data_IF_359487851582
#
_entry.id   IF_359487851582
#
_cell.length_a   1.000
_cell.length_b   1.000
_cell.length_c   1.000
_cell.angle_alpha   90.00
_cell.angle_beta   90.00
_cell.angle_gamma   90.00
#
_symmetry.space_group_name_H-M   'P 1'
#
loop_
_entity.id
_entity.type
_entity.pdbx_description
1 polymer ?
#
# COMPACT_ATOMS: atom_id res chain seq x y z
N UNK A 1 -8.15 13.41 -1.05
CA UNK A 1 -6.84 12.34 -0.43
C UNK A 1 -5.91 12.33 -1.33
N UNK A 2 -6.47 11.83 -2.74
CA UNK A 2 -5.47 11.87 -4.52
C UNK A 2 -4.85 12.93 -4.34
N UNK A 3 -4.87 14.46 -4.73
CA UNK A 3 -4.11 15.21 -4.76
C UNK A 3 -3.08 15.47 -3.72
N UNK A 4 -3.35 15.49 -2.85
CA UNK A 4 -2.01 15.11 -1.36
C UNK A 4 -0.86 14.13 -2.05
N UNK A 5 -1.15 13.10 -2.54
CA UNK A 5 -0.75 11.63 -2.73
C UNK A 5 0.63 12.64 -3.73
N UNK A 6 -0.16 13.09 -5.07
CA UNK A 6 -0.15 13.39 -6.15
C UNK A 6 1.43 14.13 -6.46
N UNK A 7 1.28 15.40 -4.93
CA UNK A 7 2.33 16.40 -4.98
C UNK A 7 3.22 16.45 -4.21
N UNK A 8 2.63 14.88 -3.15
CA UNK A 8 3.99 14.60 -2.61
C UNK A 8 5.17 13.76 -3.09
N UNK A 9 4.60 12.87 -4.55
CA UNK A 9 4.98 12.67 -5.21
C UNK A 9 5.79 13.08 -6.64
N UNK A 10 5.66 14.16 -6.41
CA UNK A 10 6.23 15.32 -7.38
C UNK A 10 6.96 15.91 -6.63
N UNK A 11 7.03 16.52 -5.31
CA UNK A 11 8.03 16.74 -4.48
C UNK A 11 9.15 16.03 -4.76
N UNK A 12 9.11 14.89 -4.35
CA UNK A 12 9.93 13.39 -4.49
C UNK A 12 10.55 13.37 -5.51
N UNK A 13 10.17 13.51 -6.85
CA UNK A 13 10.72 13.28 -8.17
C UNK A 13 11.60 14.53 -8.47
N UNK A 14 11.09 15.54 -7.94
CA UNK A 14 11.87 16.60 -8.20
C UNK A 14 12.59 16.76 -7.08
N UNK A 15 12.93 16.21 -5.66
CA UNK A 15 14.14 16.41 -5.16
C UNK A 15 14.97 14.86 -5.52
N UNK A 16 14.11 14.12 -6.32
CA UNK A 16 15.83 13.03 -6.95
C UNK A 16 16.36 13.45 -7.94
N UNK A 17 15.94 14.55 -9.06
CA UNK A 17 16.31 15.07 -9.92
C UNK A 17 17.63 16.30 -9.93
N UNK A 18 16.93 16.82 -8.27
CA UNK A 18 18.12 17.39 -7.76
C UNK A 18 19.08 17.26 -7.68
N UNK A 19 19.08 15.99 -6.50
CA UNK A 19 20.11 15.17 -6.20
C UNK A 19 21.15 14.49 -7.42
N UNK A 20 20.89 14.60 -8.50
CA UNK A 20 21.42 13.20 -9.63
C UNK A 20 21.76 14.13 -10.22
N UNK A 21 21.57 15.50 -10.56
CA UNK A 21 21.88 17.00 -11.17
C UNK A 21 23.18 17.39 -9.84
N UNK A 22 23.04 17.38 -9.05
CA UNK A 22 24.27 17.97 -8.09
C UNK A 22 25.54 17.03 -8.22
N UNK A 23 25.25 15.64 -7.77
CA UNK A 23 26.00 14.40 -7.79
C UNK A 23 26.47 14.81 -9.17
N UNK A 24 26.38 15.05 -10.59
CA UNK A 24 27.06 15.01 -11.78
C UNK A 24 27.83 16.47 -12.20
N UNK A 25 27.03 17.55 -11.39
CA UNK A 25 28.06 18.49 -11.23
C UNK A 25 29.48 18.08 -10.28
N UNK A 26 28.95 17.55 -9.08
CA UNK A 26 30.54 17.57 -8.14
C UNK A 26 30.77 16.70 -8.58
N UNK A 27 30.74 15.61 -9.75
CA UNK A 27 31.86 14.91 -10.78
C UNK A 27 32.83 15.44 -11.51
N UNK A 28 31.50 16.38 -12.49
CA UNK A 28 32.56 17.60 -13.29
C UNK A 28 33.40 18.45 -12.75
N UNK A 29 33.14 18.74 -11.44
CA UNK A 29 33.55 19.75 -10.47
C UNK A 29 34.85 18.73 -9.94
N UNK A 30 35.07 17.94 -9.92
CA UNK A 30 35.99 16.78 -8.96
C UNK A 30 36.60 16.60 -10.06
N UNK A 31 36.56 16.04 -11.35
CA UNK A 31 37.43 15.65 -12.58
C UNK A 31 37.96 16.90 -12.58
N UNK A 32 37.80 18.37 -12.07
CA UNK A 32 38.16 19.38 -12.87
C UNK A 32 39.52 19.79 -12.09
N UNK A 33 39.65 19.25 -10.74
CA UNK A 33 40.53 19.35 -9.14
C UNK A 33 40.89 18.66 -9.35
N UNK A 34 41.52 17.45 -9.74
CA UNK A 34 42.16 16.50 -10.08
C UNK A 34 43.68 15.93 -11.05
N UNK A 35 43.81 17.23 -12.33
CA UNK A 35 45.08 17.59 -12.39
C UNK A 35 46.32 18.12 -11.83
N UNK A 36 47.11 17.29 -11.50
CA UNK A 36 47.91 17.16 -10.45
C UNK A 36 49.28 18.11 -11.39
N UNK A 37 49.26 19.56 -11.57
CA UNK A 37 49.77 20.59 -12.48
C UNK A 37 50.87 21.03 -11.53
N UNK A 38 52.21 20.99 -11.26
CA UNK A 38 53.11 21.51 -10.21
C UNK A 38 53.13 23.01 -11.01
N UNK A 39 53.46 23.49 -10.05
CA UNK A 39 54.16 25.50 -10.31
C UNK A 39 53.19 26.23 -9.92
N UNK A 40 53.29 27.29 -9.18
CA UNK A 40 52.80 28.58 -9.51
C UNK A 40 51.14 29.33 -8.52
N UNK A 41 51.78 29.06 -7.41
CA UNK A 41 51.01 30.38 -6.52
C UNK A 41 50.49 31.47 -7.15
N UNK A 42 49.31 32.50 -6.86
CA UNK A 42 48.97 33.38 -6.69
C UNK A 42 48.00 33.91 -7.88
N UNK A 43 46.29 33.99 -7.51
CA UNK A 43 45.93 34.98 -7.47
C UNK A 43 44.30 35.24 -6.72
N UNK A 44 44.64 35.71 -5.39
CA UNK A 44 43.24 36.08 -5.18
C UNK A 44 42.72 37.56 -5.38
N UNK A 45 41.55 37.18 -6.30
CA UNK A 45 40.68 38.41 -6.55
C UNK A 45 39.48 38.55 -5.91
N UNK A 46 39.97 39.80 -5.00
CA UNK A 46 39.44 40.43 -4.15
C UNK A 46 37.98 41.04 -4.91
N UNK A 47 36.92 40.71 -4.68
CA UNK A 47 35.64 41.68 -4.50
C UNK A 47 35.57 42.69 -3.25
N UNK A 48 36.10 44.01 -3.25
CA UNK A 48 35.76 45.11 -2.50
C UNK A 48 34.45 45.81 -2.50
N UNK A 49 33.24 45.45 -2.28
CA UNK A 49 32.31 46.87 -1.75
C UNK A 49 32.16 47.03 -0.16
N UNK A 50 31.97 48.34 0.64
CA UNK A 50 32.15 48.53 2.31
C UNK A 50 30.51 49.16 2.19
N UNK A 51 30.58 48.71 3.40
CA UNK A 51 30.14 49.24 4.89
C UNK A 51 28.23 49.26 4.52
N UNK A 52 27.35 47.78 5.15
CA UNK A 52 26.50 48.27 6.50
C UNK A 52 26.01 47.08 6.81
N UNK A 53 26.21 46.68 8.26
CA UNK A 53 25.12 45.77 8.87
C UNK A 53 25.71 44.14 9.05
N UNK A 54 26.45 44.29 10.01
CA UNK A 54 27.32 42.96 10.55
C UNK A 54 25.98 42.21 11.32
N UNK A 55 25.33 41.69 10.69
CA UNK A 55 25.03 40.41 11.63
C UNK A 55 25.75 39.40 12.05
N UNK A 56 26.03 38.49 12.98
CA UNK A 56 26.96 37.71 13.21
C UNK A 56 26.40 36.32 12.45
N UNK A 57 27.19 35.69 11.81
CA UNK A 57 26.72 34.62 11.35
C UNK A 57 26.74 33.28 12.62
N UNK A 58 25.79 33.40 13.14
CA UNK A 58 24.37 32.15 14.30
C UNK A 58 24.17 31.27 13.36
N UNK A 59 25.13 30.39 13.10
CA UNK A 59 24.40 29.02 11.94
C UNK A 59 25.49 27.81 12.37
N UNK A 60 26.52 27.64 13.21
CA UNK A 60 26.99 26.46 13.74
C UNK A 60 26.28 25.37 14.59
N UNK A 61 25.16 25.59 15.42
CA UNK A 61 24.61 24.94 16.04
C UNK A 61 23.32 23.22 15.54
N UNK A 62 23.33 23.85 13.80
CA UNK A 62 22.75 22.58 13.32
C UNK A 62 23.11 21.47 12.98
N UNK A 63 24.94 21.42 12.96
CA UNK A 63 24.94 20.38 12.53
C UNK A 63 25.28 19.28 13.57
N UNK A 64 25.06 19.45 14.56
CA UNK A 64 24.90 18.58 16.02
C UNK A 64 23.42 17.89 15.88
N UNK A 65 22.26 18.54 15.54
CA UNK A 65 21.17 18.19 15.57
C UNK A 65 21.07 16.77 14.26
N UNK A 66 21.31 16.86 13.03
CA UNK A 66 21.89 16.70 12.19
C UNK A 66 22.51 15.03 12.43
N UNK A 67 23.15 14.66 13.09
CA UNK A 67 23.31 13.45 13.39
C UNK A 67 22.49 12.57 14.09
N UNK A 68 21.74 13.26 15.60
CA UNK A 68 20.53 12.80 15.54
C UNK A 68 19.27 12.44 15.28
N UNK A 69 19.27 13.09 14.29
CA UNK A 69 18.26 13.34 13.02
C UNK A 69 18.61 11.87 11.85
N UNK A 70 19.75 11.93 11.65
CA UNK A 70 19.81 10.59 11.21
C UNK A 70 19.73 9.12 11.69
N UNK A 71 20.12 9.66 13.17
CA UNK A 71 20.09 7.92 13.66
C UNK A 71 18.85 7.74 13.98
N UNK A 72 17.78 8.53 14.38
CA UNK A 72 16.61 8.74 14.39
C UNK A 72 15.77 7.96 13.14
N UNK A 73 15.95 8.63 11.79
CA UNK A 73 15.86 7.73 10.70
C UNK A 73 16.12 6.88 10.37
N UNK A 74 17.82 6.32 10.70
CA UNK A 74 18.17 4.77 10.88
C UNK A 74 17.17 3.94 11.07
N UNK A 75 16.88 4.25 12.71
CA UNK A 75 15.94 4.01 13.65
C UNK A 75 14.40 3.20 12.80
N UNK A 76 13.82 4.62 12.85
CA UNK A 76 12.85 4.19 11.81
C UNK A 76 12.50 3.69 10.63
N UNK A 77 13.76 3.60 9.84
CA UNK A 77 13.79 2.73 8.83
C UNK A 77 13.83 1.59 8.88
N UNK A 78 14.33 0.93 9.89
CA UNK A 78 14.89 -0.48 10.34
C UNK A 78 13.49 -1.23 11.14
N UNK A 79 12.78 -0.41 11.66
CA UNK A 79 11.54 -0.76 12.43
C UNK A 79 10.68 -0.71 11.46
N UNK A 80 10.41 0.22 10.17
CA UNK A 80 9.52 0.36 8.96
C UNK A 80 9.78 -1.22 8.31
N UNK A 81 10.98 -1.62 8.14
CA UNK A 81 11.42 -3.10 7.65
C UNK A 81 11.36 -4.02 8.30
N UNK A 82 11.40 -4.35 9.62
CA UNK A 82 10.87 -5.69 10.56
C UNK A 82 9.42 -5.07 10.62
N UNK A 83 8.34 -4.40 10.34
CA UNK A 83 7.08 -4.48 10.33
C UNK A 83 6.94 -4.89 9.15
N UNK A 84 7.26 -4.11 7.97
CA UNK A 84 7.11 -4.99 6.67
C UNK A 84 7.05 -6.55 6.66
N UNK A 85 8.08 -6.47 6.79
CA UNK A 85 8.29 -8.47 7.31
C UNK A 85 7.18 -9.22 7.90
N UNK A 86 7.21 -8.55 9.02
CA UNK A 86 5.95 -9.06 9.87
C UNK A 86 4.75 -9.20 8.64
N UNK A 87 4.66 -8.33 8.19
CA UNK A 87 2.81 -8.05 7.57
C UNK A 87 2.96 -8.92 6.29
N UNK A 88 4.19 -9.19 5.83
CA UNK A 88 4.42 -10.03 4.74
C UNK A 88 4.22 -11.16 5.51
N UNK A 89 4.72 -11.74 6.15
CA UNK A 89 4.47 -13.32 6.93
C UNK A 89 3.19 -13.39 6.95
N UNK A 90 2.69 -12.13 7.80
CA UNK A 90 0.92 -12.27 7.88
C UNK A 90 0.02 -12.75 6.47
N UNK A 91 0.30 -11.79 5.70
CA UNK A 91 -0.28 -11.80 4.62
C UNK A 91 -0.55 -13.06 3.84
N UNK A 92 0.73 -14.19 4.21
CA UNK A 92 1.25 -15.44 2.89
C UNK A 92 0.39 -16.50 4.17
N UNK A 93 -0.14 -15.98 5.34
CA UNK A 93 -0.91 -17.19 6.43
C UNK A 93 -2.47 -17.19 5.91
N UNK A 94 -2.60 -15.53 6.06
CA UNK A 94 -3.91 -15.34 5.84
C UNK A 94 -4.62 -15.60 4.18
N UNK A 95 -3.33 -15.93 3.48
CA UNK A 95 -3.66 -16.11 1.68
C UNK A 95 -3.91 -17.65 2.20
N UNK A 96 -2.76 -18.47 2.89
CA UNK A 96 -3.22 -19.85 3.09
C UNK A 96 -4.03 -20.47 3.39
N UNK A 97 -4.91 -19.33 4.39
CA UNK A 97 -5.98 -19.72 5.24
C UNK A 97 -7.69 -19.55 4.44
N UNK A 98 -7.63 -18.31 3.44
CA UNK A 98 -8.42 -18.44 2.70
C UNK A 98 -8.82 -19.20 1.62
N UNK A 99 -7.44 -19.42 1.14
CA UNK A 99 -7.98 -20.99 0.44
C UNK A 99 -8.23 -21.75 0.83
N UNK A 100 -7.68 -22.90 2.12
CA UNK A 100 -8.28 -23.51 3.10
C UNK A 100 -9.55 -23.56 3.25
N UNK A 101 -10.52 -22.22 4.10
CA UNK A 101 -11.39 -22.05 3.89
C UNK A 101 -12.04 -21.99 2.48
N UNK A 102 -11.97 -21.61 1.63
CA UNK A 102 -12.49 -21.96 0.29
C UNK A 102 -13.00 -23.34 -0.49
N UNK A 103 -11.61 -24.08 -0.32
CA UNK A 103 -11.74 -25.51 -0.74
C UNK A 103 -12.69 -26.20 0.41
N UNK A 104 -12.69 -25.89 1.82
CA UNK A 104 -14.04 -26.49 2.96
C UNK A 104 -15.81 -26.04 2.28
N UNK A 105 -15.38 -24.46 2.00
CA UNK A 105 -16.47 -23.74 1.75
C UNK A 105 -17.56 -24.62 0.28
N UNK A 106 -16.79 -25.00 -0.41
CA UNK A 106 -16.50 -25.72 -1.59
C UNK A 106 -17.09 -27.31 -1.17
N UNK A 107 -16.53 -27.75 -0.12
CA UNK A 107 -16.62 -29.00 -0.24
C UNK A 107 -18.12 -29.29 0.73
N UNK A 108 -18.54 -28.52 1.70
CA UNK A 108 -19.82 -28.00 3.05
C UNK A 108 -21.02 -27.90 1.74
N UNK A 109 -20.69 -27.11 0.57
CA UNK A 109 -21.47 -26.53 -0.64
C UNK A 109 -22.00 -28.02 -1.34
N UNK A 110 -20.80 -29.10 -1.85
CA UNK A 110 -21.16 -30.67 -2.46
C UNK A 110 -21.63 -31.12 -1.05
N UNK A 111 -21.58 -31.01 -0.04
CA UNK A 111 -21.83 -32.28 0.76
C UNK A 111 -23.41 -32.24 0.61
N UNK A 112 -23.91 -30.45 0.83
CA UNK A 112 -25.02 -30.22 1.45
C UNK A 112 -26.04 -30.71 -0.22
N UNK A 113 -25.46 -30.54 -1.09
CA UNK A 113 -25.78 -30.83 -2.66
C UNK A 113 -26.07 -32.42 -2.18
N UNK A 114 -25.54 -32.86 -2.03
CA UNK A 114 -25.35 -34.40 -2.04
C UNK A 114 -26.45 -35.09 -1.34
N UNK A 115 -26.10 -34.06 0.25
CA UNK A 115 -27.34 -34.46 1.26
C UNK A 115 -28.92 -34.35 0.80
N UNK A 116 -29.35 -33.03 0.10
CA UNK A 116 -30.39 -33.05 -0.61
C UNK A 116 -30.64 -33.92 -1.94
N UNK A 117 -29.55 -34.40 -2.11
CA UNK A 117 -29.94 -35.02 -3.80
C UNK A 117 -29.96 -36.90 -4.07
N UNK A 118 -30.21 -37.40 -2.25
CA UNK A 118 -30.39 -38.78 -2.12
C UNK A 118 -31.92 -38.86 -2.78
N UNK A 119 -31.65 -40.04 -3.62
CA UNK A 119 -32.85 -40.50 -4.48
C UNK A 119 -34.44 -41.18 -3.42
N UNK A 120 -35.43 -40.21 -3.29
CA UNK A 120 -36.59 -40.81 -2.70
C UNK A 120 -36.77 -42.60 -3.78
N UNK A 121 -36.11 -43.44 -2.78
CA UNK A 121 -36.83 -44.70 -3.08
C UNK A 121 -38.05 -44.73 -3.58
N UNK A 122 -38.22 -45.16 -4.99
CA UNK A 122 -39.92 -44.41 -5.62
C UNK A 122 -41.08 -44.67 -4.95
N UNK A 123 -41.49 -44.62 -4.74
CA UNK A 123 -43.21 -44.73 -4.49
C UNK A 123 -44.15 -43.63 -5.02
N UNK A 124 -44.64 -43.71 -5.91
CA UNK A 124 -46.10 -43.04 -6.44
C UNK A 124 -46.45 -41.39 -5.54
N UNK A 125 -46.23 -40.44 -5.88
CA UNK A 125 -47.15 -39.16 -5.63
C UNK A 125 -46.94 -38.58 -7.23
N UNK A 126 -48.09 -37.94 -7.12
CA UNK A 126 -47.70 -36.59 -7.87
C UNK A 126 -47.76 -35.16 -7.35
N UNK A 127 -46.85 -35.04 -7.00
CA UNK A 127 -46.28 -33.72 -5.84
C UNK A 127 -46.02 -32.88 -6.54
N UNK A 128 -46.74 -31.81 -7.03
CA UNK A 128 -45.81 -30.37 -7.73
C UNK A 128 -45.11 -29.86 -7.54
N UNK A 129 -43.94 -30.35 -8.64
CA UNK A 129 -42.72 -29.21 -9.16
C UNK A 129 -42.98 -27.72 -8.90
N UNK A 130 -43.24 -27.60 -7.25
CA UNK A 130 -43.10 -25.83 -7.33
C UNK A 130 -42.87 -25.78 -6.31
N UNK A 131 -41.56 -24.90 -5.62
CA UNK A 131 -40.95 -24.25 -4.83
C UNK A 131 -40.04 -25.45 -3.57
N UNK A 132 -39.04 -26.26 -4.02
CA UNK A 132 -38.28 -26.70 -3.13
C UNK A 132 -36.92 -26.77 -3.20
N UNK A 133 -36.43 -25.14 -3.80
CA UNK A 133 -34.92 -25.45 -3.96
C UNK A 133 -34.44 -23.72 -3.56
N UNK A 134 -34.86 -23.25 -2.78
CA UNK A 134 -34.40 -21.82 -2.02
C UNK A 134 -34.71 -22.13 -0.83
N UNK A 135 -33.75 -22.28 0.22
CA UNK A 135 -33.45 -22.21 1.56
C UNK A 135 -33.60 -20.96 2.01
N UNK A 136 -35.16 -20.56 1.84
CA UNK A 136 -35.91 -19.51 1.90
C UNK A 136 -36.18 -19.07 3.17
N UNK A 137 -35.89 -18.19 4.20
CA UNK A 137 -36.35 -18.30 6.00
C UNK A 137 -37.91 -18.24 5.78
N UNK A 138 -38.22 -19.12 6.67
CA UNK A 138 -39.77 -19.52 6.42
C UNK A 138 -40.79 -18.35 6.15
N UNK A 139 -40.16 -16.76 7.70
CA UNK A 139 -41.25 -15.79 7.11
C UNK A 139 -41.28 -15.15 5.87
N UNK A 140 -40.29 -15.31 4.38
CA UNK A 140 -40.08 -14.84 3.78
C UNK A 140 -40.90 -15.79 2.72
N UNK A 141 -41.36 -17.38 3.12
CA UNK A 141 -41.65 -18.13 2.22
C UNK A 141 -43.12 -17.63 2.03
N UNK A 142 -43.60 -17.30 3.07
CA UNK A 142 -45.34 -16.72 3.42
C UNK A 142 -45.82 -16.17 2.99
N UNK A 143 -44.87 -14.87 2.79
CA UNK A 143 -44.55 -14.05 1.89
C UNK A 143 -45.14 -14.09 0.18
N UNK A 144 -43.73 -14.84 0.40
CA UNK A 144 -43.78 -15.00 -1.35
C UNK A 144 -45.45 -15.60 -1.77
N UNK A 145 -45.38 -17.66 -0.88
CA UNK A 145 -47.22 -17.69 -1.11
C UNK A 145 -48.17 -16.89 -0.94
N UNK A 146 -48.01 -15.66 -0.29
CA UNK A 146 -49.34 -14.65 -0.50
C UNK A 146 -49.41 -13.67 -1.71
N UNK A 147 -48.21 -13.24 -2.07
CA UNK A 147 -47.99 -12.69 -3.40
C UNK A 147 -48.27 -13.22 -4.76
N UNK A 148 -48.16 -15.01 -4.62
CA UNK A 148 -48.19 -15.79 -6.04
C UNK A 148 -49.83 -15.66 -6.01
N UNK A 149 -50.64 -15.75 -4.48
CA UNK A 149 -51.95 -15.95 -4.55
C UNK A 149 -52.88 -14.85 -5.08
N UNK A 150 -52.52 -13.66 -4.24
CA UNK A 150 -53.05 -12.57 -5.02
C UNK A 150 -52.68 -12.04 -6.24
N UNK A 151 -51.80 -12.51 -7.12
CA UNK A 151 -51.68 -12.49 -7.91
C UNK A 151 -52.42 -13.26 -8.96
N UNK A 152 -52.79 -14.52 -8.52
CA UNK A 152 -54.13 -14.90 -9.36
C UNK A 152 -55.25 -14.71 -9.25
N UNK A 153 -55.60 -14.35 -8.38
CA UNK A 153 -56.92 -13.85 -8.11
C UNK A 153 -57.11 -12.27 -8.71
N UNK A 154 -56.87 -11.66 -9.77
CA UNK A 154 -56.71 -10.68 -10.12
C UNK A 154 -56.93 -10.91 -11.50
#
# INVERSE_FOLDING_TARGET
VHLSLELQRDRHLQQQRLIRMSHKQAKLKGNLLLSPSKHSSALITQCTNPTALQSPPLGWKAAKDDKTRLEEQSTAIADLWKLVAVLLVENKRLLEEHEKLKAENASLERDLYEEHQSPPASIDQPSALGMRLLDVPPDLQQEIQLLLETANDS
#
